data_IF_738604895583
#
_entry.id   IF_738604895583
#
_cell.length_a   1.000
_cell.length_b   1.000
_cell.length_c   1.000
_cell.angle_alpha   90.00
_cell.angle_beta   90.00
_cell.angle_gamma   90.00
#
_symmetry.space_group_name_H-M   'P 1'
#
loop_
_entity.id
_entity.type
_entity.pdbx_description
1 polymer ?
#
# COMPACT_ATOMS: atom_id res chain seq x y z
N UNK A 1 2.97 53.10 -7.68
CA UNK A 1 2.87 52.10 -8.96
C UNK A 1 3.18 50.84 -8.59
N UNK A 2 2.46 49.89 -9.21
CA UNK A 2 2.62 48.48 -8.77
C UNK A 2 3.81 48.25 -9.79
N UNK A 3 4.84 47.61 -9.61
CA UNK A 3 5.91 46.98 -10.86
C UNK A 3 5.25 45.85 -11.71
N UNK A 4 5.45 46.27 -13.14
CA UNK A 4 4.70 45.53 -14.03
C UNK A 4 5.42 43.92 -14.05
N UNK A 5 6.86 43.93 -13.76
CA UNK A 5 7.29 42.49 -13.46
C UNK A 5 7.18 41.91 -12.32
N UNK A 6 6.42 42.35 -11.26
CA UNK A 6 6.03 41.93 -10.50
C UNK A 6 4.95 41.13 -10.90
N UNK A 7 3.33 42.07 -11.66
CA UNK A 7 2.75 41.02 -11.58
C UNK A 7 2.58 40.40 -13.01
N UNK A 8 3.63 40.37 -13.79
CA UNK A 8 4.30 38.95 -15.03
C UNK A 8 4.42 37.66 -13.84
N UNK A 9 5.13 38.09 -13.23
CA UNK A 9 6.30 36.95 -11.88
C UNK A 9 4.86 36.34 -11.35
N UNK A 10 3.87 36.96 -10.84
CA UNK A 10 2.71 36.19 -9.70
C UNK A 10 1.42 35.72 -10.97
N UNK A 11 1.89 36.38 -12.08
CA UNK A 11 0.65 35.40 -13.31
C UNK A 11 1.25 34.38 -13.72
N UNK A 12 2.84 34.10 -14.03
CA UNK A 12 3.05 32.95 -14.49
C UNK A 12 3.26 31.85 -13.57
N UNK A 13 3.48 32.50 -12.41
CA UNK A 13 3.59 31.85 -10.64
C UNK A 13 2.19 30.82 -11.10
N UNK A 14 1.10 31.44 -11.21
CA UNK A 14 -0.01 30.85 -11.23
C UNK A 14 -0.49 29.91 -11.85
N UNK A 15 0.02 30.30 -13.47
CA UNK A 15 -0.35 29.85 -14.21
C UNK A 15 0.79 28.43 -14.49
N UNK A 16 2.17 28.61 -13.78
CA UNK A 16 2.77 27.24 -13.66
C UNK A 16 2.55 26.47 -12.43
N UNK A 17 1.83 26.92 -11.30
CA UNK A 17 1.25 26.26 -10.40
C UNK A 17 0.53 25.57 -10.54
N UNK A 18 -0.56 25.17 -12.12
CA UNK A 18 -1.61 24.72 -12.24
C UNK A 18 -1.12 23.16 -13.17
N UNK A 19 -0.30 23.11 -13.62
CA UNK A 19 1.07 22.47 -14.10
C UNK A 19 1.31 20.88 -13.57
N UNK A 20 1.82 21.53 -12.99
CA UNK A 20 2.99 20.42 -11.61
C UNK A 20 1.74 19.58 -10.70
N UNK A 21 0.28 20.04 -10.97
CA UNK A 21 -0.64 18.85 -9.89
C UNK A 21 -1.28 17.94 -11.31
N UNK A 22 -1.40 17.49 -12.63
CA UNK A 22 -1.35 17.14 -13.76
C UNK A 22 -0.82 16.69 -13.99
N UNK A 23 -0.04 15.93 -13.55
CA UNK A 23 0.57 14.80 -14.67
C UNK A 23 1.73 13.33 -13.93
N UNK A 24 1.20 12.83 -13.35
CA UNK A 24 1.57 10.99 -13.62
C UNK A 24 0.20 10.46 -12.57
N UNK A 25 -0.41 9.69 -13.69
CA UNK A 25 -1.80 9.10 -12.90
C UNK A 25 -1.77 8.13 -12.37
N UNK A 26 -2.05 8.46 -11.06
CA UNK A 26 -2.50 7.08 -10.22
C UNK A 26 -3.44 7.84 -9.32
N UNK A 27 -4.65 8.25 -9.34
CA UNK A 27 -5.94 8.20 -8.65
C UNK A 27 -6.64 6.62 -8.43
N UNK A 28 -6.29 5.96 -7.73
CA UNK A 28 -7.14 4.64 -6.67
C UNK A 28 -8.58 4.78 -7.13
N UNK A 29 -9.38 4.51 -8.12
CA UNK A 29 -10.68 4.10 -8.50
C UNK A 29 -11.35 3.45 -7.01
N UNK A 30 -12.28 3.85 -7.02
CA UNK A 30 -13.03 3.45 -5.32
C UNK A 30 -13.41 1.99 -6.17
N UNK A 31 -12.61 1.01 -5.47
CA UNK A 31 -12.81 -0.12 -5.49
C UNK A 31 -14.24 -1.00 -4.98
N UNK A 32 -14.97 -0.48 -5.21
CA UNK A 32 -16.83 -1.10 -5.19
C UNK A 32 -16.40 -2.85 -5.23
N UNK A 33 -16.00 -3.24 -4.32
CA UNK A 33 -16.12 -4.52 -3.77
C UNK A 33 -17.20 -5.08 -3.39
N UNK A 34 -18.28 -5.22 -4.60
CA UNK A 34 -19.93 -6.05 -4.36
C UNK A 34 -19.45 -7.70 -4.80
N UNK A 35 -18.40 -8.56 -3.74
CA UNK A 35 -18.64 -9.62 -3.86
C UNK A 35 -19.86 -10.58 -2.97
N UNK A 36 -20.76 -10.47 -3.43
CA UNK A 36 -21.67 -11.40 -3.19
C UNK A 36 -21.53 -12.98 -2.62
N UNK A 37 -21.85 -13.06 -1.28
CA UNK A 37 -22.21 -14.26 -0.95
C UNK A 37 -21.78 -15.78 -1.71
N UNK A 38 -20.62 -16.38 -1.73
CA UNK A 38 -20.88 -17.69 -1.48
C UNK A 38 -19.58 -18.05 -0.31
N UNK A 39 -20.02 -19.59 0.60
CA UNK A 39 -19.94 -19.92 1.33
C UNK A 39 -18.74 -21.23 0.64
N UNK A 40 -17.77 -21.02 0.79
CA UNK A 40 -16.36 -22.18 0.41
C UNK A 40 -15.49 -22.43 1.86
N UNK A 41 -15.62 -23.61 3.13
CA UNK A 41 -15.00 -23.35 3.75
C UNK A 41 -13.68 -24.14 2.77
N UNK A 42 -12.48 -23.52 3.49
CA UNK A 42 -11.52 -24.23 3.24
C UNK A 42 -9.95 -24.09 4.21
N UNK A 43 -9.24 -24.79 4.60
CA UNK A 43 -8.66 -25.31 4.98
C UNK A 43 -7.12 -24.28 5.30
N UNK A 44 -7.22 -23.75 6.67
CA UNK A 44 -6.18 -23.36 7.09
C UNK A 44 -5.09 -24.36 7.33
N UNK A 45 -3.97 -24.84 6.57
CA UNK A 45 -3.05 -25.42 6.40
C UNK A 45 -2.09 -24.84 6.85
N UNK A 46 -1.30 -25.37 8.27
CA UNK A 46 0.22 -25.10 8.46
C UNK A 46 1.21 -24.96 7.66
N UNK A 47 1.70 -23.47 7.63
CA UNK A 47 2.92 -23.66 6.94
C UNK A 47 3.40 -22.40 7.71
N UNK A 48 4.30 -22.94 9.01
CA UNK A 48 5.21 -22.92 10.07
C UNK A 48 6.63 -23.65 9.20
N UNK A 49 7.85 -22.93 9.03
CA UNK A 49 9.23 -23.40 8.38
C UNK A 49 9.09 -23.88 7.14
N UNK A 50 9.95 -22.85 6.08
CA UNK A 50 10.48 -23.01 5.25
C UNK A 50 11.50 -22.25 5.42
N UNK A 51 12.69 -22.01 6.30
CA UNK A 51 13.94 -21.15 5.80
C UNK A 51 13.88 -20.99 4.46
N UNK A 52 14.42 -20.19 4.14
CA UNK A 52 15.23 -19.47 2.93
C UNK A 52 14.82 -17.87 2.96
N UNK A 53 16.59 -17.69 3.50
CA UNK A 53 17.07 -16.00 3.50
C UNK A 53 17.10 -15.92 1.99
N UNK A 54 15.92 -15.32 1.03
CA UNK A 54 15.95 -14.20 0.35
C UNK A 54 15.80 -12.73 1.18
N UNK A 55 17.75 -12.72 1.20
CA UNK A 55 17.85 -11.21 0.50
C UNK A 55 18.07 -11.13 -0.58
N UNK A 56 16.73 -9.93 -0.31
CA UNK A 56 16.30 -9.60 -1.95
C UNK A 56 17.63 -7.86 -1.99
N UNK A 57 18.63 -8.22 -2.40
CA UNK A 57 19.50 -7.09 -2.90
C UNK A 57 18.57 -6.60 -4.14
N UNK A 58 18.38 -4.99 -3.98
CA UNK A 58 17.65 -4.01 -4.18
C UNK A 58 18.09 -3.31 -3.68
N UNK A 59 18.94 -2.16 -5.09
CA UNK A 59 18.96 -1.15 -5.57
C UNK A 59 19.78 -0.85 -3.73
N UNK A 60 21.45 -1.14 -4.26
CA UNK A 60 22.57 -0.16 -3.88
C UNK A 60 22.35 0.82 -5.16
N UNK A 61 21.88 1.91 -5.37
CA UNK A 61 22.24 3.03 -6.00
C UNK A 61 23.25 4.04 -5.69
N UNK A 62 24.70 3.13 -5.56
CA UNK A 62 25.98 3.77 -4.96
C UNK A 62 26.88 3.20 -6.11
N UNK A 63 26.75 3.70 -6.94
CA UNK A 63 27.61 3.05 -8.34
C UNK A 63 27.73 4.28 -10.06
N UNK A 64 27.97 5.21 -9.52
CA UNK A 64 28.69 6.27 -10.44
C UNK A 64 30.28 6.08 -9.93
N UNK A 65 30.53 4.71 -10.36
CA UNK A 65 32.07 4.30 -10.47
C UNK A 65 32.18 4.92 -12.25
N UNK A 66 31.99 6.01 -12.61
CA UNK A 66 32.73 6.59 -13.99
C UNK A 66 34.21 5.87 -13.96
N UNK A 67 34.74 5.00 -14.73
CA UNK A 67 36.21 4.52 -15.08
C UNK A 67 36.97 5.29 -15.61
N UNK A 68 38.42 5.41 -14.43
CA UNK A 68 39.43 6.54 -15.39
C UNK A 68 39.76 6.33 -16.63
N UNK A 69 39.30 7.41 -17.07
CA UNK A 69 39.69 7.68 -18.58
C UNK A 69 41.46 7.57 -18.69
N UNK A 70 41.95 6.36 -18.46
CA UNK A 70 43.31 5.83 -18.58
C UNK A 70 43.28 5.32 -20.08
N UNK A 71 44.02 5.66 -21.12
CA UNK A 71 44.82 4.82 -22.19
C UNK A 71 43.40 4.05 -22.91
N UNK A 72 43.17 5.01 -24.45
CA UNK A 72 43.43 3.88 -25.38
C UNK A 72 42.09 4.45 -26.04
N UNK A 73 42.61 5.39 -27.32
CA UNK A 73 42.33 5.38 -28.69
C UNK A 73 43.70 6.21 -29.40
N UNK A 74 44.11 4.96 -30.25
CA UNK A 74 45.20 5.59 -31.21
C UNK A 74 44.24 6.37 -32.52
N UNK A 75 44.47 7.42 -32.55
CA UNK A 75 44.26 8.09 -34.24
C UNK A 75 45.59 8.65 -34.99
N UNK A 76 45.96 8.64 -35.69
CA UNK A 76 47.10 8.37 -36.32
C UNK A 76 47.55 9.28 -37.57
N UNK A 77 47.35 10.52 -37.28
CA UNK A 77 46.88 11.89 -38.82
C UNK A 77 48.09 12.82 -37.73
N UNK A 78 48.91 13.17 -39.08
CA UNK A 78 50.18 13.76 -38.26
C UNK A 78 49.42 15.45 -39.46
N UNK A 79 49.42 16.17 -37.76
CA UNK A 79 49.39 17.66 -37.75
C UNK A 79 49.55 18.41 -36.14
N UNK A 80 50.66 19.16 -36.05
CA UNK A 80 51.04 19.36 -35.01
C UNK A 80 50.13 20.82 -35.03
N UNK A 81 48.71 20.61 -34.29
CA UNK A 81 47.87 21.25 -33.32
C UNK A 81 48.74 21.98 -32.41
N UNK A 82 48.53 23.77 -32.22
CA UNK A 82 49.24 24.23 -31.95
C UNK A 82 48.44 24.21 -30.14
N UNK A 83 49.56 23.89 -29.53
CA UNK A 83 49.31 24.06 -27.97
C UNK A 83 48.38 25.15 -27.68
N UNK A 84 47.08 24.95 -27.60
CA UNK A 84 46.23 25.54 -26.65
C UNK A 84 46.94 26.68 -25.75
N UNK A 85 47.72 27.53 -25.85
CA UNK A 85 48.52 28.16 -24.56
C UNK A 85 47.93 27.69 -23.41
N UNK A 86 48.83 27.54 -22.13
CA UNK A 86 48.55 27.84 -20.61
C UNK A 86 47.97 28.95 -20.43
N UNK A 87 46.68 29.34 -20.71
CA UNK A 87 45.95 30.64 -20.40
C UNK A 87 46.39 30.96 -19.26
N UNK A 88 47.56 31.91 -18.83
CA UNK A 88 47.99 32.97 -17.66
C UNK A 88 46.43 33.40 -17.10
N UNK A 89 46.10 32.13 -16.15
CA UNK A 89 45.66 32.23 -14.81
C UNK A 89 46.39 32.94 -14.07
N UNK A 90 46.77 34.17 -14.61
CA UNK A 90 47.26 35.33 -13.75
C UNK A 90 45.79 35.85 -12.57
N UNK A 91 45.98 35.11 -11.40
CA UNK A 91 45.30 35.93 -10.45
C UNK A 91 45.00 37.24 -10.37
N UNK A 92 43.78 37.51 -11.31
CA UNK A 92 43.64 38.64 -10.92
C UNK A 92 42.18 38.30 -10.10
N UNK A 93 41.92 39.24 -9.45
CA UNK A 93 40.69 38.85 -7.86
C UNK A 93 39.65 38.91 -8.43
N UNK A 94 38.46 38.26 -8.48
CA UNK A 94 37.50 37.88 -8.67
C UNK A 94 36.95 39.36 -8.68
N UNK A 95 35.93 39.53 -9.59
CA UNK A 95 34.92 40.43 -9.37
C UNK A 95 34.33 40.42 -8.14
N UNK A 96 33.86 41.43 -7.11
CA UNK A 96 33.45 40.83 -5.69
C UNK A 96 31.96 40.42 -6.09
N UNK A 97 31.52 41.06 -7.34
CA UNK A 97 29.99 40.79 -7.69
C UNK A 97 29.98 39.15 -8.33
N UNK A 98 30.42 38.54 -8.70
CA UNK A 98 31.09 37.13 -8.83
C UNK A 98 31.27 36.49 -7.95
N UNK A 99 31.98 36.97 -6.80
CA UNK A 99 32.08 36.20 -5.28
C UNK A 99 30.46 36.23 -5.09
N UNK A 100 29.77 37.29 -4.88
CA UNK A 100 28.53 37.27 -3.97
C UNK A 100 27.90 36.83 -4.87
N UNK A 101 27.55 35.96 -6.25
CA UNK A 101 26.36 35.52 -6.92
C UNK A 101 27.32 33.88 -6.93
N UNK A 102 28.32 33.90 -6.90
CA UNK A 102 28.86 32.28 -6.28
C UNK A 102 28.10 31.93 -4.56
N UNK A 103 28.55 32.80 -3.96
CA UNK A 103 27.96 32.69 -2.38
C UNK A 103 25.99 32.50 -2.70
N UNK A 104 25.56 33.32 -3.03
CA UNK A 104 24.14 33.26 -3.18
C UNK A 104 23.42 32.47 -4.15
N UNK A 105 24.92 31.74 -4.99
CA UNK A 105 23.94 30.14 -5.80
C UNK A 105 24.48 29.18 -5.04
N UNK A 106 25.44 29.48 -4.03
CA UNK A 106 25.47 28.18 -3.56
C UNK A 106 24.82 28.38 -2.27
N UNK A 107 24.15 28.89 -2.06
CA UNK A 107 23.47 28.89 -0.42
C UNK A 107 22.24 28.78 -1.16
N UNK A 108 20.98 28.92 -2.50
CA UNK A 108 20.47 28.70 -2.84
C UNK A 108 20.31 27.33 -3.54
N UNK A 109 21.02 26.67 -4.03
CA UNK A 109 21.25 25.68 -4.09
C UNK A 109 21.06 24.04 -2.83
N UNK A 110 22.03 24.50 -1.52
CA UNK A 110 21.69 24.22 -1.10
C UNK A 110 20.46 24.10 0.55
N UNK A 111 19.89 25.68 -0.23
CA UNK A 111 17.59 25.46 0.32
C UNK A 111 17.29 24.64 -0.58
N UNK A 112 17.76 24.37 -1.68
CA UNK A 112 17.09 23.64 -3.04
C UNK A 112 17.17 21.79 -2.19
N UNK A 113 18.34 21.72 -2.36
CA UNK A 113 18.68 20.45 -1.54
C UNK A 113 18.44 19.89 -0.38
N UNK A 114 18.37 20.50 0.78
CA UNK A 114 17.35 20.58 1.92
C UNK A 114 15.95 20.76 2.03
N UNK A 115 15.40 21.42 1.04
CA UNK A 115 14.07 21.15 0.88
C UNK A 115 13.53 20.18 -0.04
N UNK A 116 14.25 19.46 -1.11
CA UNK A 116 13.97 18.36 -2.01
C UNK A 116 13.87 17.14 -0.44
N UNK A 117 15.24 16.91 0.12
CA UNK A 117 15.56 15.97 0.91
C UNK A 117 14.35 16.10 2.43
N UNK A 118 13.87 17.39 2.59
CA UNK A 118 12.88 17.33 3.52
C UNK A 118 11.70 16.79 2.78
N UNK A 119 11.42 16.86 1.69
CA UNK A 119 10.09 16.44 1.08
C UNK A 119 10.42 14.93 0.97
N UNK A 120 10.97 14.51 0.36
CA UNK A 120 11.49 12.90 0.82
C UNK A 120 11.22 11.91 1.81
N UNK A 121 12.10 13.10 2.92
CA UNK A 121 11.60 12.50 4.35
C UNK A 121 10.22 12.47 4.38
N UNK A 122 9.49 14.01 4.31
CA UNK A 122 7.65 13.70 4.91
C UNK A 122 7.35 12.77 3.29
N UNK A 123 7.62 12.38 2.43
CA UNK A 123 6.81 10.99 1.39
C UNK A 123 7.36 9.88 2.41
N UNK A 124 8.30 9.76 2.38
CA UNK A 124 8.58 8.07 3.57
C UNK A 124 7.46 8.43 4.64
N UNK A 125 7.95 9.10 5.85
CA UNK A 125 7.27 8.73 6.93
C UNK A 125 5.33 8.80 6.30
N UNK A 126 5.69 9.58 5.47
CA UNK A 126 3.60 9.62 5.46
C UNK A 126 3.53 8.07 4.66
N UNK A 127 3.99 7.11 4.13
CA UNK A 127 4.46 6.04 3.59
C UNK A 127 4.30 5.04 4.81
N UNK A 128 5.17 5.16 5.97
CA UNK A 128 5.41 4.40 6.97
C UNK A 128 4.27 4.50 7.76
N UNK A 129 3.98 5.47 7.60
CA UNK A 129 2.49 5.91 8.78
C UNK A 129 1.45 5.02 8.09
N UNK A 130 1.00 4.91 6.64
CA UNK A 130 0.31 4.29 6.40
C UNK A 130 0.13 3.25 6.18
N UNK A 131 1.30 2.73 6.04
CA UNK A 131 1.75 1.25 6.65
C UNK A 131 1.17 1.11 7.78
N UNK A 132 1.87 1.46 8.56
CA UNK A 132 1.50 1.13 10.52
C UNK A 132 -0.19 1.39 10.74
N UNK A 133 -0.44 1.99 9.73
CA UNK A 133 -1.87 2.63 9.96
C UNK A 133 -2.88 1.03 9.27
N UNK A 134 -2.34 0.72 8.11
CA UNK A 134 -3.25 -0.99 7.50
C UNK A 134 -2.88 -2.02 8.26
N UNK A 135 -1.91 -2.10 8.80
CA UNK A 135 -1.20 -3.17 9.82
C UNK A 135 -2.61 -3.50 11.26
N UNK A 136 -2.34 -1.87 11.85
CA UNK A 136 -3.36 -1.58 13.35
C UNK A 136 -5.21 -1.75 12.36
N UNK A 137 -5.59 -1.20 11.70
CA UNK A 137 -7.03 -1.62 10.94
C UNK A 137 -6.83 -3.12 11.13
N UNK A 138 -5.79 -3.69 10.52
CA UNK A 138 -5.87 -5.27 9.75
C UNK A 138 -6.15 -6.04 11.69
N UNK A 139 -5.43 -5.95 12.01
CA UNK A 139 -5.09 -6.20 13.49
C UNK A 139 -6.51 -6.21 14.64
N UNK A 140 -7.13 -4.76 14.17
CA UNK A 140 -8.24 -4.59 15.12
C UNK A 140 -9.76 -4.78 14.24
N UNK A 141 -9.70 -5.30 12.71
CA UNK A 141 -10.70 -6.32 12.27
C UNK A 141 -10.24 -7.63 12.06
N UNK A 142 -8.85 -8.00 12.61
CA UNK A 142 -9.29 -9.65 12.61
C UNK A 142 -9.35 -10.12 14.73
N UNK A 143 -9.14 -8.96 15.05
CA UNK A 143 -9.63 -8.85 16.81
C UNK A 143 -11.36 -9.16 17.08
N UNK A 144 -11.81 -8.48 16.16
CA UNK A 144 -12.94 -8.47 15.82
C UNK A 144 -13.77 -9.71 15.36
N UNK A 145 -13.57 -10.06 14.58
CA UNK A 145 -13.86 -11.18 13.65
C UNK A 145 -13.75 -12.41 14.91
N UNK A 146 -12.17 -12.46 15.71
CA UNK A 146 -11.88 -13.65 17.01
C UNK A 146 -13.36 -13.52 17.60
N UNK A 147 -13.66 -12.55 18.02
CA UNK A 147 -14.43 -12.22 19.18
C UNK A 147 -15.84 -12.52 18.48
N UNK A 148 -16.57 -11.99 17.39
CA UNK A 148 -17.73 -12.02 17.35
C UNK A 148 -17.91 -13.97 17.09
N UNK A 149 -16.79 -14.58 16.26
CA UNK A 149 -16.90 -16.13 16.27
C UNK A 149 -16.94 -16.40 17.40
N UNK A 150 -16.17 -16.50 18.55
CA UNK A 150 -15.79 -16.50 19.82
C UNK A 150 -17.40 -16.41 20.71
N UNK A 151 -18.52 -15.77 20.25
CA UNK A 151 -19.50 -15.14 20.76
C UNK A 151 -20.46 -15.98 20.30
N UNK A 152 -20.71 -16.47 18.82
CA UNK A 152 -21.18 -17.04 17.76
C UNK A 152 -21.35 -18.76 18.80
N UNK A 153 -20.27 -19.15 18.73
CA UNK A 153 -19.82 -20.08 19.18
C UNK A 153 -20.57 -20.58 20.91
N UNK A 154 -20.57 -19.47 21.47
CA UNK A 154 -20.79 -19.55 22.96
C UNK A 154 -22.55 -18.99 23.27
N UNK A 155 -22.91 -18.44 21.95
CA UNK A 155 -24.81 -17.93 21.49
C UNK A 155 -25.02 -20.02 21.02
N UNK A 156 -24.37 -20.47 20.02
CA UNK A 156 -24.76 -21.58 19.85
C UNK A 156 -24.67 -23.07 20.65
N UNK A 157 -24.05 -22.78 21.70
CA UNK A 157 -23.31 -23.50 22.68
C UNK A 157 -24.52 -23.46 24.15
N UNK A 158 -24.90 -21.91 24.49
CA UNK A 158 -25.98 -21.80 24.84
C UNK A 158 -26.85 -22.25 24.55
N UNK A 159 -27.56 -22.14 23.28
CA UNK A 159 -28.82 -22.23 22.36
C UNK A 159 -28.84 -23.86 22.70
N UNK A 160 -27.89 -24.61 22.34
CA UNK A 160 -27.89 -26.15 22.29
C UNK A 160 -28.56 -26.97 24.16
N UNK A 161 -27.46 -26.14 25.10
CA UNK A 161 -27.46 -26.11 26.05
C UNK A 161 -29.14 -26.01 27.09
N UNK A 162 -29.59 -24.46 27.20
CA UNK A 162 -30.93 -24.05 27.09
C UNK A 162 -31.64 -24.90 26.52
N UNK A 163 -32.00 -25.53 25.57
CA UNK A 163 -32.81 -27.07 25.77
C UNK A 163 -32.88 -27.96 27.02
N UNK A 164 -33.69 -27.75 28.08
CA UNK A 164 -33.67 -28.71 29.10
C UNK A 164 -34.01 -29.92 28.55
N UNK A 165 -33.69 -30.91 29.20
CA UNK A 165 -34.25 -32.25 29.45
C UNK A 165 -35.74 -32.59 29.05
N UNK A 166 -36.12 -32.88 28.02
CA UNK A 166 -37.60 -33.25 27.67
C UNK A 166 -37.85 -32.35 25.82
N UNK A 167 -36.51 -31.82 25.96
CA UNK A 167 -36.94 -30.77 24.41
C UNK A 167 -36.17 -31.43 23.59
N UNK A 168 -35.58 -32.61 23.78
CA UNK A 168 -34.64 -33.00 22.31
C UNK A 168 -35.61 -33.43 20.99
N UNK A 169 -36.88 -33.66 20.97
CA UNK A 169 -37.46 -33.35 19.35
C UNK A 169 -37.22 -32.15 19.24
N UNK A 170 -37.39 -31.20 20.01
CA UNK A 170 -37.38 -29.31 19.58
C UNK A 170 -36.01 -28.80 18.75
N UNK A 171 -35.03 -29.57 19.53
CA UNK A 171 -33.51 -29.49 19.36
C UNK A 171 -33.42 -30.27 18.05
N UNK A 172 -34.07 -31.36 17.79
CA UNK A 172 -33.54 -32.47 16.63
C UNK A 172 -34.35 -31.55 15.21
N UNK A 173 -35.60 -31.02 15.31
CA UNK A 173 -36.53 -30.25 14.75
C UNK A 173 -35.91 -28.72 13.76
N UNK A 174 -35.80 -28.28 14.81
CA UNK A 174 -34.65 -26.66 14.43
C UNK A 174 -33.38 -27.02 13.66
N UNK A 175 -32.23 -28.21 13.77
CA UNK A 175 -31.13 -28.60 12.48
C UNK A 175 -31.83 -29.29 11.47
N UNK A 176 -33.10 -30.02 11.48
CA UNK A 176 -33.33 -30.48 10.53
C UNK A 176 -34.13 -29.33 9.61
N UNK A 177 -33.71 -29.18 8.46
CA UNK A 177 -34.18 -27.96 7.54
C UNK A 177 -35.91 -28.59 6.92
N UNK A 178 -36.83 -28.12 7.31
CA UNK A 178 -38.14 -28.42 6.25
C UNK A 178 -38.07 -27.37 5.45
N UNK A 179 -37.33 -26.59 4.62
CA UNK A 179 -37.61 -26.26 3.26
C UNK A 179 -38.04 -26.84 2.25
N UNK A 180 -38.81 -26.79 1.51
CA UNK A 180 -39.23 -27.81 -0.07
C UNK A 180 -38.05 -27.35 -0.82
N UNK A 181 -37.78 -26.49 -0.56
CA UNK A 181 -36.48 -26.08 -1.88
C UNK A 181 -35.50 -26.89 -1.23
N UNK A 182 -34.85 -26.87 -0.65
CA UNK A 182 -33.62 -27.48 0.14
C UNK A 182 -32.94 -28.59 0.08
N UNK A 183 -34.30 -30.01 -0.22
CA UNK A 183 -34.13 -30.82 -0.75
C UNK A 183 -33.28 -31.50 -2.06
N UNK A 184 -32.19 -31.45 -1.71
CA UNK A 184 -31.39 -31.96 -2.59
C UNK A 184 -31.54 -34.02 -3.25
N UNK A 185 -32.07 -34.41 -2.01
CA UNK A 185 -32.40 -35.80 -2.23
C UNK A 185 -33.91 -35.85 -2.95
N UNK A 186 -33.66 -37.15 -3.58
CA UNK A 186 -34.42 -37.83 -4.69
C UNK A 186 -35.86 -38.94 -3.34
N UNK A 187 -35.34 -38.79 -1.66
CA UNK A 187 -36.03 -39.87 -1.19
C UNK A 187 -37.16 -38.55 -1.02
N UNK A 188 -38.26 -39.35 -0.68
CA UNK A 188 -39.42 -38.47 0.05
C UNK A 188 -39.38 -38.97 1.37
N UNK A 189 -39.41 -37.56 1.82
CA UNK A 189 -38.93 -37.40 3.45
C UNK A 189 -40.30 -36.89 4.30
N UNK A 190 -41.39 -36.80 3.15
CA UNK A 190 -43.07 -36.74 4.08
C UNK A 190 -42.90 -37.22 5.36
N UNK A 191 -42.83 -38.32 5.30
CA UNK A 191 -43.34 -39.59 6.53
C UNK A 191 -42.15 -38.76 7.73
N UNK A 192 -41.07 -38.73 7.46
CA UNK A 192 -40.10 -37.94 8.40
C UNK A 192 -40.60 -36.95 9.60
N UNK A 193 -40.99 -36.00 8.50
CA UNK A 193 -41.24 -34.25 8.20
C UNK A 193 -42.56 -34.99 9.45
N UNK A 194 -43.30 -35.37 9.02
CA UNK A 194 -44.63 -35.31 9.58
C UNK A 194 -44.42 -36.07 11.34
N UNK A 195 -43.61 -37.11 11.38
CA UNK A 195 -43.02 -37.49 12.83
C UNK A 195 -42.32 -36.45 13.32
N UNK A 196 -41.50 -35.96 12.97
CA UNK A 196 -40.73 -35.05 13.78
C UNK A 196 -41.64 -33.75 14.26
N UNK A 197 -42.27 -33.23 13.15
CA UNK A 197 -43.31 -32.18 13.67
C UNK A 197 -44.35 -32.38 14.78
N UNK A 198 -44.78 -33.99 14.77
CA UNK A 198 -45.75 -34.48 15.98
C UNK A 198 -44.36 -34.45 17.00
N UNK A 199 -43.80 -35.28 17.19
CA UNK A 199 -42.73 -35.22 18.58
C UNK A 199 -42.38 -34.05 18.93
N UNK A 200 -41.99 -33.15 18.06
CA UNK A 200 -41.45 -31.35 18.40
C UNK A 200 -43.47 -30.88 19.24
N UNK A 201 -44.27 -31.30 18.97
CA UNK A 201 -45.51 -30.80 19.64
C UNK A 201 -45.86 -31.57 20.93
N UNK A 202 -45.68 -32.96 21.01
CA UNK A 202 -46.07 -33.28 22.27
C UNK A 202 -45.28 -33.26 23.44
N UNK A 203 -45.53 -32.53 23.97
CA UNK A 203 -45.10 -31.72 24.96
C UNK A 203 -45.78 -33.07 26.45
N UNK A 204 -45.00 -33.76 27.22
CA UNK A 204 -45.49 -34.54 28.08
C UNK A 204 -45.30 -33.94 29.68
#
# INVERSE_FOLDING_TARGET
MSDPVAEFLAREQNVLAGIQDDSLGTSPLPYVNSIGNNDAADNGNDITSVNEARVLSGTSDSGLDLPALANGVQRSSTTPSPSLATLNNISKPEPEKIKKWREEQKIMLEKKDKNEEKKKEEMRAAGKKELEEWYAQRAEKLKKTRVANRKAEEDFISDREALKDGAEWERIAKLCEFNAKSSKTSSDLSRLKTLLLKLKTQKK
#
